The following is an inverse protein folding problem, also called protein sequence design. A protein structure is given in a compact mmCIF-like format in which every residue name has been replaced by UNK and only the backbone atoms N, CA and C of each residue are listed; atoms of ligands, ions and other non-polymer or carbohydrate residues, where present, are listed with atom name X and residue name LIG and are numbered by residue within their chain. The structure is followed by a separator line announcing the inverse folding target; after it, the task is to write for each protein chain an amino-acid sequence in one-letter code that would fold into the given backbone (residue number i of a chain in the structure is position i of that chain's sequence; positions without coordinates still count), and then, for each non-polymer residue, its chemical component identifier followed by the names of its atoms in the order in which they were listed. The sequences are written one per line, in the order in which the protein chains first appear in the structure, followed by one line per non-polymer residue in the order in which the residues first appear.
data_IF_998981343399
#
_entry.id   IF_998981343399
#
_cell.length_a   1.000
_cell.length_b   1.000
_cell.length_c   1.000
_cell.angle_alpha   90.00
_cell.angle_beta   90.00
_cell.angle_gamma   90.00
#
_symmetry.space_group_name_H-M   'P 1'
#
loop_
_entity.id
_entity.type
_entity.pdbx_description
1 polymer ?
#
# COMPACT_ATOMS: atom_id res chain seq x y z
N UNK A 1 -33.68 8.89 -5.25
CA UNK A 1 -33.12 9.11 -4.04
C UNK A 1 -32.15 9.86 -3.73
N UNK A 2 -31.68 10.52 -4.96
CA UNK A 2 -30.92 11.83 -4.79
C UNK A 2 -32.00 13.06 -5.35
N UNK A 3 -33.19 13.57 -5.28
CA UNK A 3 -33.62 14.39 -6.58
C UNK A 3 -33.47 15.74 -6.00
N UNK A 4 -32.90 16.13 -4.83
CA UNK A 4 -32.71 16.93 -4.38
C UNK A 4 -31.13 17.54 -3.89
N UNK A 5 -30.71 18.51 -3.89
CA UNK A 5 -29.34 18.63 -3.61
C UNK A 5 -29.59 18.51 -2.17
N UNK A 6 -30.05 19.02 -1.51
CA UNK A 6 -30.04 18.80 0.06
C UNK A 6 -30.15 17.18 0.60
N UNK A 7 -30.68 16.45 -0.12
CA UNK A 7 -30.39 15.00 0.28
C UNK A 7 -29.25 14.37 -0.09
N UNK A 8 -28.58 14.70 -0.92
CA UNK A 8 -27.37 14.53 -2.32
C UNK A 8 -26.34 14.90 -1.32
N UNK A 9 -26.45 16.17 -0.45
CA UNK A 9 -25.39 16.76 0.55
C UNK A 9 -25.08 16.05 2.00
N UNK A 10 -26.69 15.42 2.30
CA UNK A 10 -26.96 15.17 3.60
C UNK A 10 -26.03 13.31 3.33
N UNK A 11 -26.71 12.84 1.88
CA UNK A 11 -25.87 11.46 2.08
C UNK A 11 -24.26 11.01 1.55
N UNK A 12 -23.85 12.79 0.77
CA UNK A 12 -22.39 12.80 0.58
C UNK A 12 -21.88 12.78 2.40
N UNK A 13 -21.98 13.92 3.10
CA UNK A 13 -21.92 14.22 4.13
C UNK A 13 -21.88 12.62 5.14
N UNK A 14 -22.74 12.03 5.49
CA UNK A 14 -22.98 11.13 5.66
C UNK A 14 -21.76 9.90 6.15
N UNK A 15 -21.99 9.60 4.08
CA UNK A 15 -20.48 8.25 3.64
C UNK A 15 -19.36 9.30 4.29
N UNK A 16 -18.90 10.46 4.08
CA UNK A 16 -17.69 11.08 4.74
C UNK A 16 -17.52 10.88 6.23
N UNK A 17 -18.38 11.11 6.84
CA UNK A 17 -18.68 10.77 8.12
C UNK A 17 -17.86 9.04 8.36
N UNK A 18 -18.65 8.61 7.83
CA UNK A 18 -18.54 7.30 7.98
C UNK A 18 -17.13 6.33 7.49
N UNK A 19 -16.47 6.67 6.60
CA UNK A 19 -15.03 6.85 5.95
C UNK A 19 -14.52 7.78 7.16
N UNK A 20 -14.35 8.41 8.05
CA UNK A 20 -13.36 8.49 8.42
C UNK A 20 -13.55 8.22 9.53
N UNK A 21 -14.58 7.82 10.40
CA UNK A 21 -14.64 6.77 11.19
C UNK A 21 -13.87 5.72 11.01
N UNK A 22 -13.86 5.19 9.98
CA UNK A 22 -12.81 3.56 9.17
C UNK A 22 -11.83 4.19 9.43
N UNK A 23 -10.99 5.11 8.95
CA UNK A 23 -9.94 5.83 8.92
C UNK A 23 -9.72 5.86 10.43
N UNK A 24 -10.53 6.50 11.31
CA UNK A 24 -10.05 6.57 12.90
C UNK A 24 -9.99 5.52 13.57
N UNK A 25 -10.85 4.26 13.27
CA UNK A 25 -11.10 2.55 13.86
C UNK A 25 -9.37 1.97 13.18
N UNK A 26 -8.63 2.47 11.86
CA UNK A 26 -7.67 1.85 11.26
C UNK A 26 -6.60 2.41 12.66
N UNK A 27 -5.99 4.09 12.40
CA UNK A 27 -5.14 4.56 13.26
C UNK A 27 -5.25 4.34 14.60
N UNK A 28 -6.16 3.74 15.34
CA UNK A 28 -6.16 3.76 16.32
C UNK A 28 -5.71 2.41 16.98
N UNK A 29 -5.76 1.28 15.98
CA UNK A 29 -4.25 0.30 15.77
C UNK A 29 -4.38 -0.73 16.95
N UNK A 30 -5.80 -0.87 17.19
CA UNK A 30 -6.60 -2.45 17.65
C UNK A 30 -5.94 -3.41 17.46
N UNK A 31 -5.03 -4.61 17.88
CA UNK A 31 -5.24 -5.59 17.86
C UNK A 31 -6.21 -6.43 18.45
N UNK A 32 -6.39 -7.63 17.49
CA UNK A 32 -6.70 -9.04 18.38
C UNK A 32 -6.29 -10.32 18.60
N UNK A 33 -6.49 -11.10 19.54
CA UNK A 33 -5.53 -12.34 19.32
C UNK A 33 -6.33 -13.08 18.16
N UNK A 34 -5.63 -13.75 17.53
CA UNK A 34 -6.13 -15.31 16.54
C UNK A 34 -7.18 -16.00 17.04
N UNK A 35 -6.58 -16.60 18.91
CA UNK A 35 -7.40 -17.71 19.55
C UNK A 35 -8.79 -16.85 19.52
N UNK A 36 -10.25 -17.69 19.40
CA UNK A 36 -10.97 -17.59 19.54
C UNK A 36 -11.26 -17.44 21.08
N UNK A 37 -10.61 -18.42 21.65
CA UNK A 37 -10.92 -18.39 23.18
C UNK A 37 -10.31 -17.33 24.41
N UNK A 38 -9.43 -16.86 23.70
CA UNK A 38 -8.61 -15.51 23.96
C UNK A 38 -9.19 -14.21 23.57
N UNK A 39 -9.54 -14.06 22.47
CA UNK A 39 -10.17 -12.67 22.24
C UNK A 39 -9.81 -11.31 22.65
N UNK A 40 -8.64 -11.50 22.75
CA UNK A 40 -7.91 -10.64 24.01
C UNK A 40 -7.99 -9.13 22.76
N UNK A 41 -8.10 -7.85 23.00
CA UNK A 41 -7.97 -6.93 21.92
C UNK A 41 -7.32 -5.71 22.61
N UNK A 42 -6.54 -5.46 22.25
CA UNK A 42 -5.47 -4.18 22.94
C UNK A 42 -4.63 -3.45 21.88
N UNK A 43 -4.11 -2.28 22.49
CA UNK A 43 -3.37 -1.17 21.34
C UNK A 43 -2.38 -1.52 22.43
N UNK A 44 -1.57 -1.95 22.64
CA UNK A 44 -0.40 -2.22 23.08
C UNK A 44 0.28 -3.29 22.25
N UNK A 45 1.30 -2.82 21.84
CA UNK A 45 2.29 -3.47 20.50
C UNK A 45 3.67 -3.64 21.97
N UNK A 46 3.70 -5.47 22.35
CA UNK A 46 4.78 -5.46 22.78
C UNK A 46 5.96 -5.80 22.08
N UNK A 47 6.52 -4.78 22.15
CA UNK A 47 8.20 -4.74 21.49
C UNK A 47 8.41 -6.63 21.74
N UNK A 48 9.28 -6.79 20.34
CA UNK A 48 9.65 -8.48 20.46
C UNK A 48 11.39 -7.85 21.96
N UNK A 49 11.34 -8.94 23.22
CA UNK A 49 12.53 -8.34 23.47
C UNK A 49 13.91 -8.37 22.11
N UNK A 50 14.89 -6.90 22.43
CA UNK A 50 15.74 -7.59 21.89
C UNK A 50 16.90 -8.07 22.48
N UNK A 51 16.83 -9.44 21.84
CA UNK A 51 17.93 -10.62 21.90
C UNK A 51 19.35 -10.20 21.42
N UNK A 52 19.70 -8.68 21.46
CA UNK A 52 21.25 -8.62 20.83
C UNK A 52 21.72 -8.40 22.11
N UNK A 53 22.27 -9.05 23.17
CA UNK A 53 23.44 -9.12 23.78
C UNK A 53 24.62 -8.93 22.78
N UNK A 54 25.65 -7.93 22.48
CA UNK A 54 26.76 -8.33 21.95
C UNK A 54 27.04 -8.59 20.54
N UNK A 55 27.52 -7.29 19.87
CA UNK A 55 27.94 -7.80 18.35
C UNK A 55 27.73 -6.61 17.61
N UNK A 56 29.07 -5.69 17.09
CA UNK A 56 29.44 -5.06 16.42
C UNK A 56 29.26 -5.37 14.93
N UNK A 57 29.08 -5.07 13.97
CA UNK A 57 28.76 -5.00 12.69
C UNK A 57 27.80 -4.94 12.02
N UNK A 58 27.35 -3.41 10.91
CA UNK A 58 27.25 -3.50 10.06
C UNK A 58 25.66 -3.70 9.46
N UNK A 59 24.82 -2.82 9.28
CA UNK A 59 23.29 -2.95 8.98
C UNK A 59 23.30 -3.30 7.50
N UNK A 60 22.80 -4.34 7.88
CA UNK A 60 22.18 -5.00 6.11
C UNK A 60 20.93 -5.66 7.31
N UNK A 61 19.94 -5.17 7.14
CA UNK A 61 18.59 -5.72 7.04
C UNK A 61 17.91 -6.73 5.52
N UNK A 62 19.05 -7.70 4.89
CA UNK A 62 18.06 -8.35 3.92
C UNK A 62 17.16 -9.20 4.42
N UNK A 63 15.93 -8.92 3.86
CA UNK A 63 14.92 -9.86 4.17
C UNK A 63 15.32 -10.91 3.66
N UNK A 64 15.56 -12.27 4.11
CA UNK A 64 15.07 -13.23 3.95
C UNK A 64 14.17 -14.01 4.36
N UNK A 65 13.13 -14.68 3.59
CA UNK A 65 11.57 -15.42 3.96
C UNK A 65 11.44 -15.67 5.38
N UNK A 66 12.13 -16.28 5.58
CA UNK A 66 11.95 -16.68 7.38
C UNK A 66 11.49 -15.59 8.50
N UNK A 67 12.03 -14.57 8.48
CA UNK A 67 11.77 -13.46 9.23
C UNK A 67 10.28 -12.77 9.61
N UNK A 68 8.97 -12.90 8.04
CA UNK A 68 7.86 -12.72 8.66
C UNK A 68 7.39 -12.92 9.81
N UNK A 69 7.55 -13.90 9.96
CA UNK A 69 7.34 -14.66 11.48
C UNK A 69 7.68 -13.97 12.94
N UNK A 70 8.99 -13.53 12.65
CA UNK A 70 9.32 -12.72 13.69
C UNK A 70 9.22 -10.95 13.94
N UNK A 71 8.37 -10.42 13.07
CA UNK A 71 7.93 -9.03 13.24
C UNK A 71 6.15 -9.03 13.54
N UNK A 72 5.43 -10.22 14.03
CA UNK A 72 4.40 -10.08 14.82
C UNK A 72 4.09 -10.72 16.08
N UNK A 73 3.39 -9.43 16.45
CA UNK A 73 3.19 -9.26 17.77
C UNK A 73 2.48 -10.81 18.63
N UNK A 74 2.89 -11.70 19.43
CA UNK A 74 2.41 -12.29 20.21
C UNK A 74 1.61 -12.13 21.68
N UNK A 75 0.37 -13.01 21.73
CA UNK A 75 -0.41 -12.73 22.76
C UNK A 75 0.32 -12.63 24.28
N UNK A 76 0.02 -11.73 24.95
CA UNK A 76 0.68 -11.83 26.21
C UNK A 76 -0.18 -13.23 27.00
N UNK A 77 -1.39 -12.79 26.97
CA UNK A 77 -2.30 -14.17 27.56
C UNK A 77 -2.01 -15.34 27.61
N UNK A 78 -2.10 -15.94 26.34
CA UNK A 78 -2.04 -16.93 25.69
C UNK A 78 -0.64 -17.70 26.14
N UNK A 79 -0.46 -18.50 27.16
CA UNK A 79 0.56 -18.49 28.07
C UNK A 79 1.94 -19.83 26.92
N UNK A 80 1.84 -19.93 25.88
CA UNK A 80 3.38 -20.35 24.97
C UNK A 80 3.40 -19.29 24.22
N UNK A 81 3.13 -18.17 23.72
CA UNK A 81 3.45 -17.47 22.56
C UNK A 81 3.52 -17.93 20.97
N UNK A 82 2.10 -18.89 21.10
CA UNK A 82 1.70 -19.68 19.51
C UNK A 82 0.77 -18.73 19.42
N UNK A 83 -0.07 -17.85 19.78
CA UNK A 83 -1.24 -17.16 19.35
C UNK A 83 -0.54 -16.02 18.65
N UNK A 84 -1.06 -15.51 17.42
CA UNK A 84 -0.58 -14.10 17.05
C UNK A 84 -1.65 -12.88 17.31
N UNK A 85 -1.05 -12.12 17.30
CA UNK A 85 -2.16 -10.67 17.52
C UNK A 85 -1.70 -10.34 16.09
N UNK A 86 -3.18 -9.73 15.50
CA UNK A 86 -4.24 -9.55 13.87
C UNK A 86 -4.72 -7.92 14.45
N UNK A 87 -4.24 -7.25 13.59
CA UNK A 87 -4.82 -5.96 13.26
C UNK A 87 -6.57 -6.31 13.01
N UNK A 88 -7.48 -5.60 14.29
CA UNK A 88 -8.87 -5.83 14.05
C UNK A 88 -9.28 -5.09 12.79
N UNK A 89 -8.73 -3.77 12.53
CA UNK A 89 -8.76 -2.95 10.77
C UNK A 89 -7.58 -3.55 10.36
N UNK A 90 -7.79 -4.32 9.31
CA UNK A 90 -6.31 -4.40 8.08
C UNK A 90 -6.29 -3.32 7.31
N UNK A 91 -5.60 -2.85 6.90
CA UNK A 91 -5.08 -1.78 5.58
C UNK A 91 -5.53 -1.67 4.28
N UNK A 92 -5.88 -3.78 4.15
CA UNK A 92 -6.36 -3.87 3.06
C UNK A 92 -8.03 -3.83 3.03
N UNK A 93 -8.69 -4.06 4.21
CA UNK A 93 -10.68 -3.93 4.49
C UNK A 93 -10.46 -2.54 4.74
N UNK A 94 -9.64 -1.65 4.73
CA UNK A 94 -9.72 0.14 5.03
C UNK A 94 -9.84 0.71 3.48
N UNK A 95 -8.55 -0.01 2.58
CA UNK A 95 -8.57 0.44 1.24
C UNK A 95 -9.64 0.15 0.38
N UNK A 96 -10.33 -1.34 0.59
CA UNK A 96 -11.39 -1.76 0.08
C UNK A 96 -12.56 -1.02 0.54
N UNK A 97 -13.14 -0.76 1.30
CA UNK A 97 -13.80 -0.08 2.02
C UNK A 97 -13.99 1.94 1.53
N UNK A 98 -13.00 2.32 0.82
CA UNK A 98 -12.60 3.39 0.33
C UNK A 98 -12.86 3.54 -0.73
N UNK A 99 -12.23 2.43 -1.73
CA UNK A 99 -12.45 2.24 -3.09
C UNK A 99 -14.32 1.67 -3.37
N UNK A 100 -15.09 0.86 -2.07
CA UNK A 100 -16.25 1.23 -2.43
C UNK A 100 -17.06 2.30 -2.47
N UNK A 101 -16.73 3.42 -1.47
CA UNK A 101 -17.49 4.46 -1.60
C UNK A 101 -17.18 5.39 -3.03
N UNK A 102 -16.01 5.12 -3.24
CA UNK A 102 -15.47 5.67 -4.39
C UNK A 102 -16.27 5.37 -5.87
N UNK A 103 -16.62 3.92 -5.94
CA UNK A 103 -17.95 3.61 -6.85
C UNK A 103 -19.08 3.70 -6.68
N UNK A 104 -19.65 3.91 -5.43
CA UNK A 104 -20.67 4.40 -5.03
C UNK A 104 -20.73 5.79 -5.81
N UNK A 105 -20.12 6.80 -5.77
CA UNK A 105 -19.97 8.18 -6.22
C UNK A 105 -19.44 8.11 -7.54
N UNK A 106 -18.95 7.40 -7.89
CA UNK A 106 -19.25 7.55 -9.61
C UNK A 106 -19.96 7.76 -10.17
N UNK A 107 -19.85 8.58 -11.35
CA UNK A 107 -20.91 8.71 -12.35
C UNK A 107 -21.35 7.09 -12.80
N UNK A 108 -22.40 6.52 -12.76
CA UNK A 108 -22.76 5.71 -13.87
C UNK A 108 -21.88 6.10 -15.34
N UNK A 109 -20.99 5.38 -15.32
CA UNK A 109 -20.14 5.20 -16.68
C UNK A 109 -20.84 4.12 -18.34
N UNK A 110 -21.79 4.69 -18.48
CA UNK A 110 -22.36 3.86 -19.94
C UNK A 110 -20.79 2.83 -20.45
N UNK A 111 -20.67 2.07 -20.02
CA UNK A 111 -18.90 1.79 -20.36
C UNK A 111 -18.52 0.22 -20.02
N UNK A 112 -18.52 0.23 -18.37
CA UNK A 112 -18.00 -0.77 -17.57
C UNK A 112 -18.42 -2.47 -18.00
N UNK A 113 -19.35 -2.32 -18.84
CA UNK A 113 -20.18 -3.99 -19.25
C UNK A 113 -20.23 -3.92 -20.86
N UNK A 114 -19.44 -3.44 -21.62
CA UNK A 114 -19.27 -3.40 -23.06
C UNK A 114 -17.57 -3.88 -23.80
N UNK A 115 -17.19 -4.57 -23.14
CA UNK A 115 -16.19 -5.17 -24.02
C UNK A 115 -17.18 -5.84 -25.35
N UNK A 116 -16.56 -5.38 -26.41
CA UNK A 116 -17.94 -5.34 -28.07
C UNK A 116 -19.23 -4.24 -28.01
N UNK A 117 -19.17 -3.41 -28.21
CA UNK A 117 -19.65 -3.13 -29.64
C UNK A 117 -19.32 -1.35 -30.11
N UNK A 118 -19.01 -1.59 -31.39
CA UNK A 118 -19.19 -0.38 -32.19
C UNK A 118 -20.13 0.24 -32.40
N UNK A 119 -20.90 1.23 -32.11
CA UNK A 119 -21.52 2.20 -33.28
C UNK A 119 -22.21 3.19 -32.46
N UNK A 120 -22.04 4.40 -32.96
CA UNK A 120 -23.00 5.75 -33.23
C UNK A 120 -23.67 6.68 -31.77
N UNK A 121 -23.52 7.60 -31.74
CA UNK A 121 -23.91 8.60 -31.20
C UNK A 121 -24.27 8.83 -29.86
N UNK A 122 -24.07 9.94 -28.92
CA UNK A 122 -24.24 11.21 -27.90
C UNK A 122 -25.64 10.66 -27.73
N UNK A 123 -25.55 10.22 -26.11
CA UNK A 123 -26.07 10.44 -24.94
C UNK A 123 -25.46 10.44 -23.73
N UNK A 124 -25.01 11.09 -23.25
CA UNK A 124 -24.47 11.34 -21.78
C UNK A 124 -25.48 10.82 -20.86
N UNK A 125 -25.36 10.18 -19.58
CA UNK A 125 -26.69 9.39 -18.95
C UNK A 125 -26.91 10.92 -17.90
N UNK A 126 -27.31 11.94 -18.84
CA UNK A 126 -27.23 13.03 -18.10
C UNK A 126 -28.79 13.29 -16.96
N UNK A 127 -29.49 12.48 -16.62
CA UNK A 127 -30.59 12.31 -15.67
C UNK A 127 -29.99 13.13 -14.31
N UNK A 128 -29.24 13.28 -14.20
CA UNK A 128 -28.89 13.90 -12.80
C UNK A 128 -28.59 15.44 -13.53
N UNK A 129 -29.31 16.33 -12.06
CA UNK A 129 -29.39 17.75 -12.12
C UNK A 129 -28.16 18.01 -12.03
N UNK A 130 -27.16 19.05 -12.21
CA UNK A 130 -25.77 19.37 -12.38
C UNK A 130 -25.25 20.10 -10.70
N UNK A 131 -26.40 20.50 -10.44
CA UNK A 131 -26.01 20.80 -8.38
C UNK A 131 -25.60 19.37 -7.79
N UNK A 132 -26.64 18.51 -8.38
CA UNK A 132 -26.27 16.97 -7.74
C UNK A 132 -25.01 16.42 -8.06
N UNK A 133 -24.38 16.48 -9.38
CA UNK A 133 -23.23 15.94 -9.92
C UNK A 133 -21.94 16.56 -9.42
N UNK A 134 -21.92 18.23 -9.36
CA UNK A 134 -21.15 18.64 -8.98
C UNK A 134 -20.73 18.30 -7.08
N UNK A 135 -22.25 18.02 -6.52
CA UNK A 135 -22.10 17.75 -4.93
C UNK A 135 -21.06 16.43 -5.30
N UNK A 136 -21.78 15.22 -5.72
CA UNK A 136 -20.60 14.00 -5.48
C UNK A 136 -19.59 13.82 -6.11
N UNK A 137 -19.22 14.92 -7.03
CA UNK A 137 -18.00 15.19 -7.26
C UNK A 137 -17.14 15.95 -6.19
N UNK A 138 -17.99 16.47 -5.81
CA UNK A 138 -16.87 17.05 -4.39
C UNK A 138 -16.59 16.12 -3.59
N UNK A 139 -17.55 15.37 -3.34
CA UNK A 139 -17.45 14.37 -2.42
C UNK A 139 -16.05 13.11 -2.87
N UNK A 140 -16.52 13.01 -4.03
CA UNK A 140 -15.51 12.18 -4.97
C UNK A 140 -13.80 12.62 -4.64
N UNK A 141 -13.65 13.45 -4.64
CA UNK A 141 -12.27 14.72 -4.15
C UNK A 141 -11.83 14.44 -2.91
N UNK A 142 -12.80 14.27 -1.84
CA UNK A 142 -12.61 13.64 -0.45
C UNK A 142 -11.97 12.05 -0.69
N UNK A 143 -12.89 11.33 -0.59
CA UNK A 143 -12.48 9.94 -0.84
C UNK A 143 -10.91 9.61 -1.82
N UNK A 144 -11.11 10.28 -2.85
CA UNK A 144 -9.66 10.28 -3.91
C UNK A 144 -8.48 10.38 -2.86
N UNK A 145 -8.54 11.63 -2.05
CA UNK A 145 -7.73 12.19 -1.00
C UNK A 145 -7.22 10.91 -0.27
N UNK A 146 -8.22 10.60 0.48
CA UNK A 146 -8.13 9.26 1.53
C UNK A 146 -7.54 8.45 1.29
N UNK A 147 -7.71 8.09 -0.48
CA UNK A 147 -7.06 7.29 -1.15
C UNK A 147 -5.52 7.37 -1.40
N UNK A 148 -4.96 8.61 -1.74
CA UNK A 148 -3.78 8.98 -2.10
C UNK A 148 -2.87 8.52 -1.06
N UNK A 149 -3.36 8.86 0.53
CA UNK A 149 -2.56 8.72 1.81
C UNK A 149 -2.61 7.26 1.73
N UNK A 150 -3.56 6.05 1.58
CA UNK A 150 -2.99 5.10 1.68
C UNK A 150 -1.71 4.43 1.24
N UNK A 151 -1.59 3.40 2.59
CA UNK A 151 -0.32 2.55 1.73
C UNK A 151 -0.21 1.70 0.82
N UNK A 152 -1.19 1.90 0.33
CA UNK A 152 -1.37 1.20 -1.35
C UNK A 152 -1.40 2.36 -2.54
N UNK A 153 -1.63 3.92 -2.58
CA UNK A 153 -0.91 4.93 -3.28
C UNK A 153 -0.23 4.74 -3.81
N UNK A 154 1.33 4.44 -3.33
CA UNK A 154 2.93 4.71 -3.79
C UNK A 154 3.13 3.48 -4.01
N UNK A 155 3.18 2.56 -4.96
CA UNK A 155 3.72 1.32 -5.41
C UNK A 155 5.31 2.15 -6.03
N UNK A 156 6.65 1.76 -5.41
CA UNK A 156 8.02 1.68 -5.99
C UNK A 156 8.31 0.55 -7.00
N UNK A 157 8.11 0.74 -8.15
CA UNK A 157 8.51 -0.36 -9.30
C UNK A 157 9.86 -0.82 -9.24
N UNK A 158 10.57 0.10 -8.77
CA UNK A 158 11.87 0.03 -8.98
C UNK A 158 12.24 -0.77 -7.53
N UNK A 159 11.75 -0.82 -6.50
CA UNK A 159 12.04 -1.84 -5.12
C UNK A 159 11.30 -2.85 -5.45
N UNK A 160 10.21 -3.47 -5.98
CA UNK A 160 9.68 -4.62 -6.35
C UNK A 160 10.65 -5.39 -7.40
N UNK A 161 11.49 -4.71 -8.54
CA UNK A 161 12.01 -5.17 -9.42
C UNK A 161 13.39 -5.23 -9.24
N UNK A 162 13.98 -4.72 -8.08
CA UNK A 162 15.45 -4.57 -8.06
C UNK A 162 16.00 -6.03 -7.94
N UNK A 163 15.56 -7.07 -7.11
CA UNK A 163 16.20 -8.36 -7.35
C UNK A 163 15.96 -8.92 -8.40
N UNK A 164 15.42 -8.50 -10.07
CA UNK A 164 15.40 -9.01 -11.37
C UNK A 164 16.54 -8.00 -12.24
N UNK A 165 16.90 -7.14 -11.37
CA UNK A 165 17.93 -6.81 -12.50
C UNK A 165 19.39 -7.55 -12.69
N UNK A 166 19.67 -8.10 -14.20
CA UNK A 166 20.91 -9.08 -14.22
C UNK A 166 21.71 -8.24 -14.08
N UNK A 167 22.94 -8.04 -12.73
CA UNK A 167 23.74 -7.45 -12.84
C UNK A 167 25.11 -8.15 -14.41
N UNK A 168 25.52 -7.34 -14.73
CA UNK A 168 26.50 -7.18 -16.27
C UNK A 168 27.44 -8.51 -15.02
N UNK A 169 27.53 -9.54 -15.78
CA UNK A 169 28.82 -10.48 -15.46
C UNK A 169 29.87 -9.40 -15.37
N UNK A 170 30.99 -9.79 -14.75
CA UNK A 170 32.29 -8.96 -14.28
C UNK A 170 33.02 -9.42 -15.69
N UNK A 171 34.06 -8.87 -16.76
CA UNK A 171 34.54 -9.18 -17.61
C UNK A 171 35.38 -10.33 -17.11
N UNK A 172 36.34 -11.45 -17.74
CA UNK A 172 36.90 -12.40 -17.43
C UNK A 172 38.14 -11.69 -16.87
N UNK A 173 38.32 -12.41 -15.50
CA UNK A 173 40.07 -11.50 -14.90
C UNK A 173 40.89 -12.95 -15.91
N UNK A 174 41.56 -11.89 -17.06
CA UNK A 174 42.71 -12.52 -17.62
C UNK A 174 43.47 -12.73 -16.79
N UNK A 175 44.29 -13.60 -16.10
CA UNK A 175 45.36 -14.02 -15.17
C UNK A 175 46.52 -13.42 -15.67
N UNK A 176 47.10 -12.56 -15.80
CA UNK A 176 48.78 -12.06 -16.30
C UNK A 176 49.52 -12.99 -15.62
N UNK A 177 50.12 -14.28 -16.01
CA UNK A 177 51.35 -14.33 -15.73
C UNK A 177 52.64 -13.62 -16.51
N UNK A 178 53.09 -12.63 -15.59
CA UNK A 178 55.06 -12.90 -15.46
C UNK A 178 55.44 -12.76 -17.12
N UNK A 179 56.01 -11.47 -17.61
CA UNK A 179 56.72 -11.91 -18.55
C UNK A 179 57.39 -10.29 -18.99
N UNK A 180 58.18 -9.97 -18.06
CA UNK A 180 59.65 -8.99 -18.23
C UNK A 180 59.86 -8.19 -19.37
N UNK A 181 60.13 -6.75 -19.20
CA UNK A 181 60.87 -6.06 -20.26
C UNK A 181 60.34 -4.19 -20.74
N UNK A 182 61.03 -3.50 -20.21
CA UNK A 182 61.48 -1.95 -20.85
C UNK A 182 60.48 -0.79 -21.37
N UNK A 183 60.09 0.14 -20.86
CA UNK A 183 60.57 1.62 -21.49
C UNK A 183 58.82 2.10 -22.31
N UNK A 184 58.95 3.26 -22.88
CA UNK A 184 59.19 4.34 -22.28
C UNK A 184 58.31 5.56 -22.48
N UNK A 185 57.61 6.24 -22.25
CA UNK A 185 57.29 7.62 -22.82
C UNK A 185 55.54 7.71 -23.00
N UNK A 186 55.35 8.43 -21.56
CA UNK A 186 54.50 9.55 -21.90
C UNK A 186 53.73 10.04 -23.33
N UNK A 187 52.42 9.94 -23.75
CA UNK A 187 52.01 11.64 -23.77
C UNK A 187 50.82 11.53 -23.13
N UNK A 188 50.01 12.67 -23.28
CA UNK A 188 48.50 12.86 -23.06
C UNK A 188 48.20 13.30 -24.53
N UNK A 189 46.80 13.52 -24.39
CA UNK A 189 46.01 14.74 -24.94
C UNK A 189 44.50 13.95 -24.94
N UNK A 190 43.84 15.03 -24.50
CA UNK A 190 42.04 15.13 -24.32
C UNK A 190 42.30 15.44 -26.04
N UNK A 191 40.65 14.63 -26.20
CA UNK A 191 39.72 15.47 -26.99
C UNK A 191 38.43 14.23 -26.71
#
# INVERSE_FOLDING_TARGET
LLSSQRHAAAAINALLLQARAHITAYEVGTLICEDPACALATRTISCPPSTVAGGPSDGSWVSTGAQLQQHQPLCPLCGAGHSVMRPRHSEIQLYRQLLFYRHLLLPPCDGDMKIDRKSSDSEAPSNLLPIVRDTLESGLRHIRRYLDQSAFAMVDLGQIFAGLRVLPSPPPHNSQGIGSTSTVNATSVTI
#
